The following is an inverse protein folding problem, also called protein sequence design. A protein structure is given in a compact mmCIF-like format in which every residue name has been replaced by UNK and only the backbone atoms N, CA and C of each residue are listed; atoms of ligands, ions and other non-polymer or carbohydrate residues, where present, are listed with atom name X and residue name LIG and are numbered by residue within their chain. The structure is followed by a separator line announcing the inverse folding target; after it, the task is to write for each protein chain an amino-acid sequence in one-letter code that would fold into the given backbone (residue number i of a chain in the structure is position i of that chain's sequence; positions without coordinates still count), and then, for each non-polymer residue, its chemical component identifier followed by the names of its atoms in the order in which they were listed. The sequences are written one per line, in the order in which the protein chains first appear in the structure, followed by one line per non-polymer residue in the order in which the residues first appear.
data_IF_726865723795
#
_entry.id   IF_726865723795
#
_cell.length_a   1.000
_cell.length_b   1.000
_cell.length_c   1.000
_cell.angle_alpha   90.00
_cell.angle_beta   90.00
_cell.angle_gamma   90.00
#
_symmetry.space_group_name_H-M   'P 1'
#
loop_
_entity.id
_entity.type
_entity.pdbx_description
1 polymer ?
#
# COMPACT_ATOMS: atom_id res chain seq x y z
N UNK A 1 -2.94 -6.46 -25.80
CA UNK A 1 -3.27 -6.53 -24.70
C UNK A 1 -4.63 -5.57 -24.18
N UNK A 2 -5.37 -6.32 -24.15
CA UNK A 2 -6.84 -5.69 -23.63
C UNK A 2 -6.48 -5.41 -22.10
N UNK A 3 -7.26 -3.11 -22.14
CA UNK A 3 -7.03 -3.38 -21.00
C UNK A 3 -7.75 -4.05 -20.17
N UNK A 4 -8.12 -4.43 -18.94
CA UNK A 4 -8.84 -4.63 -17.83
C UNK A 4 -8.73 -2.91 -17.41
N UNK A 5 -10.01 -2.31 -17.62
CA UNK A 5 -10.07 -1.25 -16.92
C UNK A 5 -10.70 -1.50 -15.74
N UNK A 6 -10.26 -0.23 -14.42
CA UNK A 6 -11.30 -0.71 -13.46
C UNK A 6 -12.92 0.01 -13.85
N UNK A 7 -13.81 -0.38 -14.75
CA UNK A 7 -15.01 0.05 -15.36
C UNK A 7 -15.98 -1.01 -14.64
N UNK A 8 -15.84 -2.45 -14.38
CA UNK A 8 -16.37 -3.40 -13.71
C UNK A 8 -16.58 -3.04 -12.22
N UNK A 9 -15.67 -2.11 -11.67
CA UNK A 9 -15.74 -1.50 -10.42
C UNK A 9 -16.95 -0.99 -10.03
N UNK A 10 -18.13 -0.96 -9.01
CA UNK A 10 -19.06 -0.47 -8.32
C UNK A 10 -18.35 1.06 -7.74
N UNK A 11 -18.59 1.47 -8.68
CA UNK A 11 -18.19 3.54 -8.58
C UNK A 11 -19.95 3.62 -8.27
N UNK A 12 -19.86 3.74 -6.86
CA UNK A 12 -21.29 4.12 -6.23
C UNK A 12 -20.69 5.08 -5.50
N UNK A 13 -20.73 6.89 -5.35
CA UNK A 13 -21.25 7.49 -4.38
C UNK A 13 -20.59 7.25 -2.79
N UNK A 14 -19.20 7.22 -2.30
CA UNK A 14 -19.26 6.75 -0.94
C UNK A 14 -20.12 7.16 0.05
N UNK A 15 -20.71 5.94 0.39
CA UNK A 15 -21.89 5.70 1.18
C UNK A 15 -21.39 5.32 2.45
N UNK A 16 -21.67 5.83 3.03
CA UNK A 16 -20.83 5.40 5.08
C UNK A 16 -21.91 4.56 5.56
N UNK A 17 -22.76 3.76 4.85
CA UNK A 17 -23.86 2.41 5.63
C UNK A 17 -22.97 1.15 5.61
N UNK A 18 -21.65 1.74 5.34
CA UNK A 18 -21.27 0.50 5.41
C UNK A 18 -18.97 1.16 5.13
N UNK A 19 -18.31 0.59 4.02
CA UNK A 19 -17.44 0.92 4.23
C UNK A 19 -16.81 2.22 2.52
N UNK A 20 -16.71 3.26 2.38
CA UNK A 20 -16.53 4.32 1.01
C UNK A 20 -14.86 4.51 1.57
N UNK A 21 -14.24 4.51 0.28
CA UNK A 21 -12.76 4.66 -0.11
C UNK A 21 -12.51 5.26 -1.24
N UNK A 22 -11.55 6.77 -0.84
CA UNK A 22 -11.00 6.90 -1.94
C UNK A 22 -9.49 6.97 -1.89
N UNK A 23 -9.10 6.70 -2.60
CA UNK A 23 -7.34 6.41 -3.02
C UNK A 23 -6.67 7.66 -4.13
N UNK A 24 -6.07 8.38 -3.23
CA UNK A 24 -4.40 9.01 -4.59
C UNK A 24 -3.50 8.57 -4.52
N UNK A 25 -2.92 8.63 -5.62
CA UNK A 25 -1.66 7.66 -6.00
C UNK A 25 -0.83 9.06 -6.19
N UNK A 26 0.46 9.07 -6.02
CA UNK A 26 1.47 10.13 -6.95
C UNK A 26 2.69 9.80 -7.18
N UNK A 27 3.44 9.79 -7.86
CA UNK A 27 5.12 9.63 -7.75
C UNK A 27 5.79 10.90 -8.24
N UNK A 28 7.26 10.61 -7.21
CA UNK A 28 8.35 11.62 -8.07
C UNK A 28 9.68 11.45 -8.60
N UNK A 29 9.76 12.25 -9.70
CA UNK A 29 11.45 11.72 -10.29
C UNK A 29 12.26 12.03 -9.36
N UNK A 30 12.29 13.53 -8.88
CA UNK A 30 12.92 14.54 -7.90
C UNK A 30 13.17 14.04 -7.06
N UNK A 31 12.72 13.66 -6.08
CA UNK A 31 12.76 12.84 -4.74
C UNK A 31 12.30 11.12 -4.79
N UNK A 32 12.21 10.99 -5.70
CA UNK A 32 12.22 9.06 -5.93
C UNK A 32 11.66 8.44 -5.39
N UNK A 33 10.32 8.98 -4.84
CA UNK A 33 9.15 8.80 -3.76
C UNK A 33 8.05 8.56 -4.21
N UNK A 34 7.46 7.16 -4.01
CA UNK A 34 5.66 6.69 -4.14
C UNK A 34 4.86 7.70 -3.14
N UNK A 35 3.98 8.01 -3.60
CA UNK A 35 2.61 8.73 -2.39
C UNK A 35 1.84 7.84 -2.75
N UNK A 36 1.19 8.15 -1.64
CA UNK A 36 -0.37 7.63 -0.68
C UNK A 36 -0.88 8.40 -0.17
N UNK A 37 -2.28 8.40 -0.52
CA UNK A 37 -3.01 9.41 0.15
C UNK A 37 -4.35 8.49 0.16
N UNK A 38 -5.30 8.38 1.24
CA UNK A 38 -6.39 7.67 1.47
C UNK A 38 -7.48 8.38 2.56
N UNK A 39 -8.57 8.57 2.40
CA UNK A 39 -9.62 8.69 2.78
C UNK A 39 -10.56 7.87 2.90
N UNK A 40 -10.97 7.22 4.02
CA UNK A 40 -12.30 6.44 4.33
C UNK A 40 -12.82 6.73 5.10
N UNK A 41 -14.45 6.21 4.68
CA UNK A 41 -15.68 6.40 6.15
C UNK A 41 -16.20 4.99 5.87
N UNK A 42 -16.08 5.06 7.54
CA UNK A 42 -17.18 3.34 7.57
C UNK A 42 -17.96 3.63 8.55
N UNK A 43 -19.01 2.96 8.84
CA UNK A 43 -20.02 2.98 10.05
C UNK A 43 -19.27 2.59 11.09
N UNK A 44 -18.58 1.11 11.29
CA UNK A 44 -18.01 1.09 12.40
C UNK A 44 -16.80 0.73 12.11
N UNK A 45 -15.80 1.38 13.43
CA UNK A 45 -14.74 1.70 13.73
C UNK A 45 -13.72 0.77 14.53
N UNK A 46 -13.14 -0.18 13.81
CA UNK A 46 -12.14 -1.46 15.19
C UNK A 46 -10.89 -1.41 15.23
N UNK A 47 -10.09 -0.95 16.67
CA UNK A 47 -9.01 -1.11 16.57
C UNK A 47 -8.11 -1.47 18.01
N UNK A 48 -8.40 -3.16 17.60
CA UNK A 48 -7.66 -3.84 18.73
C UNK A 48 -6.18 -4.18 19.00
N UNK A 49 -5.23 -3.17 18.22
CA UNK A 49 -3.96 -3.12 18.10
C UNK A 49 -3.19 -2.73 19.38
N UNK A 50 -2.72 -3.78 20.01
CA UNK A 50 -2.33 -3.65 21.50
C UNK A 50 -0.75 -2.74 21.80
N UNK A 51 -0.45 -2.47 20.17
CA UNK A 51 1.35 -2.14 20.71
C UNK A 51 2.46 -3.20 20.25
N UNK A 52 3.40 -2.85 19.83
CA UNK A 52 4.51 -3.45 19.90
C UNK A 52 5.10 -4.35 18.67
N UNK A 53 4.28 -4.56 17.91
CA UNK A 53 4.30 -6.01 16.70
C UNK A 53 3.98 -5.57 15.24
N UNK A 54 4.60 -4.88 14.82
CA UNK A 54 4.02 -4.03 13.33
C UNK A 54 4.58 -5.56 12.68
N UNK A 55 4.32 -5.71 11.60
CA UNK A 55 2.90 -5.54 10.73
C UNK A 55 1.49 -5.94 11.49
N UNK A 56 1.54 -6.66 12.79
CA UNK A 56 0.40 -7.42 13.04
C UNK A 56 -0.72 -6.78 13.47
N UNK A 57 -1.22 -5.98 12.34
CA UNK A 57 -2.17 -5.38 12.71
C UNK A 57 -3.79 -5.58 12.31
N UNK A 58 -3.86 -6.98 12.43
CA UNK A 58 -4.81 -8.14 12.10
C UNK A 58 -6.31 -7.90 13.01
N UNK A 59 -5.79 -7.08 14.03
CA UNK A 59 -7.34 -6.42 14.95
C UNK A 59 -7.53 -5.21 14.79
N UNK A 60 -7.36 -4.44 13.78
CA UNK A 60 -7.62 -3.26 13.73
C UNK A 60 -8.13 -3.15 12.26
N UNK A 61 -9.08 -1.98 11.97
CA UNK A 61 -9.36 -1.46 10.50
C UNK A 61 -7.60 -0.62 10.07
N UNK A 62 -7.45 -1.40 8.87
CA UNK A 62 -6.14 -0.91 7.89
C UNK A 62 -5.80 -0.98 7.00
N UNK A 63 -5.15 0.14 6.55
CA UNK A 63 -4.42 0.03 4.73
C UNK A 63 -3.01 -1.17 4.78
N UNK A 64 -3.50 -1.91 3.97
CA UNK A 64 -2.06 -2.46 3.81
C UNK A 64 -1.86 -1.60 1.80
N UNK A 65 -0.67 -1.90 1.64
CA UNK A 65 0.77 -1.34 0.80
C UNK A 65 1.41 -1.87 0.21
N UNK A 66 1.46 -2.44 -1.08
CA UNK A 66 2.34 -3.56 -1.56
C UNK A 66 3.16 -2.82 -2.61
N UNK A 67 4.46 -3.00 -2.80
CA UNK A 67 5.20 -2.10 -4.07
C UNK A 67 6.42 -3.58 -4.61
N UNK A 68 6.70 -3.52 -5.25
CA UNK A 68 7.72 -4.31 -6.31
C UNK A 68 8.63 -3.54 -7.35
N UNK A 69 9.27 -2.58 -7.02
CA UNK A 69 9.90 -1.41 -7.50
C UNK A 69 10.41 -2.17 -9.59
N UNK A 70 11.06 -2.76 -9.24
CA UNK A 70 11.74 -3.52 -10.37
C UNK A 70 10.45 -4.16 -11.44
N UNK A 71 9.45 -4.53 -11.18
CA UNK A 71 8.27 -5.44 -11.30
C UNK A 71 9.12 -6.97 -11.34
N UNK A 72 9.97 -7.36 -10.75
CA UNK A 72 10.39 -8.95 -11.17
C UNK A 72 10.21 -9.36 -10.40
N UNK A 73 8.84 -9.25 -9.61
CA UNK A 73 8.32 -10.42 -8.71
C UNK A 73 9.33 -10.96 -7.67
N UNK A 74 8.85 -12.18 -7.06
CA UNK A 74 9.31 -12.49 -5.66
C UNK A 74 9.27 -12.42 -4.24
N UNK A 75 9.48 -12.07 -3.41
CA UNK A 75 8.88 -12.60 -2.21
C UNK A 75 8.57 -11.19 -1.34
N UNK A 76 7.69 -10.66 -0.50
CA UNK A 76 7.56 -9.74 0.57
C UNK A 76 7.60 -10.36 2.25
N UNK A 77 7.05 -11.75 2.24
CA UNK A 77 6.86 -11.95 3.53
C UNK A 77 6.97 -13.40 4.42
N UNK A 78 7.45 -14.50 3.29
CA UNK A 78 7.71 -15.66 4.04
C UNK A 78 8.50 -15.89 4.50
N UNK A 79 9.87 -15.52 3.89
CA UNK A 79 11.13 -16.33 3.31
C UNK A 79 11.62 -17.25 2.83
N UNK A 80 12.23 -18.12 2.59
CA UNK A 80 12.48 -19.08 1.91
C UNK A 80 12.48 -20.71 2.47
N UNK A 81 11.28 -21.66 2.42
CA UNK A 81 10.70 -22.49 2.94
C UNK A 81 11.73 -23.06 4.25
N UNK A 82 13.04 -23.00 3.61
CA UNK A 82 14.24 -23.90 4.31
C UNK A 82 15.38 -22.92 4.60
N UNK A 83 15.29 -21.97 4.71
CA UNK A 83 15.50 -20.95 5.03
C UNK A 83 16.27 -21.31 6.57
N UNK A 84 17.51 -21.22 6.34
CA UNK A 84 18.43 -20.46 7.90
C UNK A 84 17.84 -19.10 8.60
N UNK A 85 17.37 -18.73 9.83
CA UNK A 85 17.39 -17.51 9.45
C UNK A 85 18.00 -16.21 9.68
N UNK A 86 19.14 -16.81 9.18
CA UNK A 86 20.01 -15.76 8.23
C UNK A 86 19.66 -15.16 6.68
N UNK A 87 18.92 -16.37 5.85
CA UNK A 87 18.39 -16.07 4.80
C UNK A 87 17.41 -15.40 4.81
N UNK A 88 16.22 -16.17 5.96
CA UNK A 88 14.83 -15.30 5.94
C UNK A 88 14.95 -13.57 6.30
N UNK A 89 16.21 -13.18 7.02
CA UNK A 89 16.94 -11.78 7.53
C UNK A 89 16.81 -11.36 6.06
N UNK A 90 17.48 -11.33 5.49
CA UNK A 90 18.26 -11.41 3.97
C UNK A 90 17.25 -10.71 2.74
N UNK A 91 16.27 -12.27 3.24
CA UNK A 91 15.43 -12.03 1.86
C UNK A 91 13.20 -11.69 2.06
N UNK A 92 13.28 -11.88 3.38
CA UNK A 92 11.57 -10.98 3.64
C UNK A 92 11.74 -9.13 3.25
N UNK A 93 10.59 -9.32 2.62
CA UNK A 93 11.21 -7.21 2.21
C UNK A 93 11.89 -7.53 1.56
N UNK A 94 12.90 -7.80 0.56
CA UNK A 94 14.03 -7.30 0.19
C UNK A 94 13.85 -6.99 -1.31
N UNK A 95 12.80 -8.22 -2.19
CA UNK A 95 12.35 -7.97 -3.54
C UNK A 95 11.28 -6.99 -4.12
N UNK A 96 10.24 -7.12 -2.67
CA UNK A 96 9.04 -6.47 -2.72
C UNK A 96 9.06 -6.55 -1.71
N UNK A 97 7.91 -5.24 -0.99
CA UNK A 97 7.71 -4.46 0.31
C UNK A 97 6.20 -4.70 0.54
N UNK A 98 5.96 -5.17 1.89
CA UNK A 98 4.48 -4.77 2.32
C UNK A 98 4.95 -4.00 3.21
N UNK A 99 3.88 -2.64 3.20
CA UNK A 99 3.43 -1.99 4.44
C UNK A 99 2.75 -1.59 4.80
N UNK A 100 1.64 -1.75 6.48
CA UNK A 100 0.82 -1.78 7.06
C UNK A 100 0.41 -0.22 7.72
N UNK A 101 -0.61 0.40 7.89
CA UNK A 101 -0.76 1.49 8.51
C UNK A 101 -2.37 1.22 9.00
N UNK A 102 -2.39 1.77 10.28
CA UNK A 102 -3.50 2.05 11.27
C UNK A 102 -3.46 3.87 11.60
N UNK A 103 -4.83 4.11 11.77
CA UNK A 103 -4.95 5.32 12.59
C UNK A 103 -5.16 4.60 14.12
N UNK A 104 -4.58 5.62 14.81
CA UNK A 104 -4.88 5.78 16.54
C UNK A 104 -3.90 4.59 17.11
N UNK A 105 -2.52 4.76 17.15
CA UNK A 105 -1.70 3.51 17.93
C UNK A 105 -1.86 3.85 19.18
N UNK A 106 -1.71 2.98 20.20
CA UNK A 106 -0.92 2.91 21.60
C UNK A 106 -0.22 3.23 21.93
N UNK A 107 0.45 2.89 21.09
CA UNK A 107 2.36 3.06 21.46
C UNK A 107 2.89 4.45 20.34
N UNK A 108 2.13 4.73 19.19
CA UNK A 108 2.22 5.66 18.00
C UNK A 108 2.92 4.80 17.03
N UNK A 109 2.97 3.64 17.03
CA UNK A 109 3.64 3.28 15.76
C UNK A 109 2.73 3.13 14.49
N UNK A 110 2.30 3.72 13.47
CA UNK A 110 1.27 3.75 12.69
C UNK A 110 1.63 3.38 11.57
N UNK A 111 2.61 2.59 11.45
CA UNK A 111 3.44 2.26 9.62
C UNK A 111 4.17 1.03 10.35
N UNK A 112 3.58 0.00 9.99
CA UNK A 112 4.43 -1.29 9.76
C UNK A 112 4.82 -1.67 8.96
N UNK A 113 5.83 -2.25 8.72
CA UNK A 113 6.71 -2.35 7.99
C UNK A 113 7.34 -4.44 7.53
N UNK A 114 6.60 -4.90 7.14
CA UNK A 114 7.15 -6.26 6.89
C UNK A 114 8.57 -6.63 6.53
N UNK A 115 9.29 -6.14 7.27
CA UNK A 115 11.25 -6.51 6.90
C UNK A 115 12.07 -6.49 8.17
N UNK A 116 13.02 -6.83 8.11
CA UNK A 116 13.93 -6.84 9.09
C UNK A 116 14.44 -5.30 9.26
N UNK A 117 14.55 -4.73 7.91
CA UNK A 117 14.77 -3.02 7.61
C UNK A 117 13.88 -2.24 8.37
N UNK A 118 12.76 -2.67 9.17
CA UNK A 118 11.48 -2.06 9.40
C UNK A 118 12.13 -0.89 10.57
N UNK A 119 13.22 -1.27 11.39
CA UNK A 119 13.71 0.66 12.20
C UNK A 119 14.41 1.20 11.66
N UNK A 120 14.82 1.37 10.28
CA UNK A 120 15.60 2.20 9.47
C UNK A 120 14.92 2.79 7.98
N UNK A 121 13.90 1.99 7.29
CA UNK A 121 13.48 1.73 5.92
C UNK A 121 12.02 2.51 6.45
N UNK A 122 11.38 2.76 7.23
CA UNK A 122 9.72 2.91 7.96
C UNK A 122 10.33 4.77 8.07
N UNK A 123 11.11 4.92 8.46
CA UNK A 123 11.22 6.27 8.73
C UNK A 123 11.87 7.00 8.25
N UNK A 124 11.56 8.65 8.02
CA UNK A 124 12.34 9.57 7.51
C UNK A 124 13.71 9.43 7.25
N UNK A 125 14.57 9.44 6.16
CA UNK A 125 13.66 10.17 4.97
C UNK A 125 13.21 8.82 3.76
N UNK A 126 13.31 7.54 4.59
CA UNK A 126 12.72 6.28 3.43
C UNK A 126 11.38 6.40 3.47
N UNK A 127 10.89 7.12 4.55
CA UNK A 127 9.44 6.66 4.78
C UNK A 127 8.55 7.25 5.66
N UNK A 128 7.44 8.17 5.52
CA UNK A 128 6.75 8.65 6.86
C UNK A 128 5.04 8.20 6.18
N UNK A 129 4.53 8.58 7.59
CA UNK A 129 2.72 8.57 7.78
C UNK A 129 2.16 9.72 8.62
N UNK A 130 1.29 10.02 8.25
CA UNK A 130 0.79 11.16 8.85
C UNK A 130 -1.23 10.31 9.02
N UNK A 131 -1.73 10.22 9.96
CA UNK A 131 -3.10 9.89 10.00
C UNK A 131 -3.71 10.95 10.77
N UNK A 132 -4.89 10.58 11.08
CA UNK A 132 -6.13 11.26 11.07
C UNK A 132 -7.29 10.70 10.95
N UNK A 133 -8.03 10.54 12.69
CA UNK A 133 -9.23 10.20 12.82
C UNK A 133 -10.34 11.32 12.83
N UNK A 134 -11.43 11.38 12.54
CA UNK A 134 -12.65 12.27 12.66
C UNK A 134 -13.86 11.43 12.90
N UNK A 135 -14.42 12.06 14.02
CA UNK A 135 -15.81 11.19 14.26
C UNK A 135 -16.03 10.14 15.09
N UNK A 136 -17.11 9.48 15.35
CA UNK A 136 -16.99 7.84 16.18
C UNK A 136 -17.94 6.84 15.16
N UNK A 137 -19.10 7.38 14.69
CA UNK A 137 -19.56 6.84 13.80
C UNK A 137 -20.97 7.22 12.76
N UNK A 138 -20.73 7.44 11.99
CA UNK A 138 -19.61 7.13 11.09
C UNK A 138 -18.21 7.57 11.18
N UNK A 139 -17.41 6.56 11.38
CA UNK A 139 -15.97 7.10 11.47
C UNK A 139 -15.17 7.84 10.07
N UNK A 140 -14.77 9.12 10.14
CA UNK A 140 -13.58 9.14 8.64
C UNK A 140 -11.76 9.05 9.51
N UNK A 141 -11.30 8.10 8.55
CA UNK A 141 -9.76 7.99 8.54
C UNK A 141 -9.17 8.27 7.33
N UNK A 142 -7.93 9.30 7.89
CA UNK A 142 -6.41 9.50 6.88
C UNK A 142 -6.00 9.46 6.90
N UNK A 143 -5.07 9.02 5.67
CA UNK A 143 -4.28 8.87 5.88
C UNK A 143 -3.15 9.14 4.54
N UNK A 144 -1.85 9.73 4.81
CA UNK A 144 -0.88 10.58 3.63
C UNK A 144 0.51 9.50 4.15
N UNK A 145 0.95 9.19 3.26
CA UNK A 145 2.15 8.56 3.32
C UNK A 145 2.67 8.76 1.92
N UNK A 146 4.62 8.33 2.35
CA UNK A 146 5.17 8.33 1.42
C UNK A 146 6.30 7.09 1.49
N UNK A 147 6.57 6.19 0.67
CA UNK A 147 7.87 5.32 0.64
C UNK A 147 8.85 5.37 -0.39
N UNK A 148 9.84 5.07 0.12
CA UNK A 148 10.91 4.83 -1.11
C UNK A 148 11.22 3.12 -1.69
N UNK A 149 11.31 2.76 -2.82
CA UNK A 149 10.66 1.51 -3.47
C UNK A 149 12.28 1.18 -3.57
N UNK A 150 12.60 -0.18 -3.58
CA UNK A 150 13.95 -1.25 -3.33
C UNK A 150 13.43 -2.42 -3.82
N UNK A 151 14.72 -2.65 -5.03
CA UNK A 151 14.83 -3.62 -6.07
C UNK A 151 15.45 -4.67 -4.66
N UNK A 152 16.14 -4.44 -4.46
CA UNK A 152 16.59 -5.28 -3.28
C UNK A 152 17.47 -4.33 -1.71
N UNK A 153 16.07 -4.67 -0.73
CA UNK A 153 16.38 -3.98 0.70
C UNK A 153 16.72 -5.03 1.13
N UNK A 154 18.53 -4.25 1.84
CA UNK A 154 18.97 -5.22 2.63
C UNK A 154 19.33 -4.35 4.18
N UNK A 155 18.77 -5.13 5.65
CA UNK A 155 18.12 -4.65 6.82
C UNK A 155 20.11 -4.10 7.15
N UNK A 156 21.21 -4.42 6.82
CA UNK A 156 21.93 -3.81 6.73
C UNK A 156 22.17 -2.29 6.52
N UNK A 157 21.25 -1.29 5.77
CA UNK A 157 21.01 0.06 5.54
C UNK A 157 21.03 0.37 4.18
N UNK A 158 20.85 1.56 3.81
CA UNK A 158 20.66 2.10 2.29
C UNK A 158 21.58 1.87 1.19
N UNK A 159 23.00 1.70 1.98
CA UNK A 159 24.29 1.21 1.49
C UNK A 159 24.13 0.00 0.69
N UNK A 160 23.58 -0.87 1.56
CA UNK A 160 23.90 -2.42 1.00
C UNK A 160 22.56 -2.53 0.27
N UNK A 161 21.52 -1.67 0.02
CA UNK A 161 20.43 -1.87 -0.50
C UNK A 161 20.86 -1.41 -2.11
N UNK A 162 19.55 -1.79 -2.96
CA UNK A 162 19.49 -1.29 -4.56
C UNK A 162 18.58 -0.22 -4.27
N UNK A 163 17.89 0.31 -4.82
CA UNK A 163 16.52 1.24 -4.53
C UNK A 163 16.54 1.36 -5.97
N UNK A 164 14.81 1.38 -6.30
CA UNK A 164 14.37 1.57 -7.73
C UNK A 164 14.53 3.07 -8.27
N UNK A 165 14.94 2.94 -9.68
CA UNK A 165 14.89 4.18 -10.27
C UNK A 165 13.73 4.46 -10.49
N UNK A 166 13.05 5.24 -10.01
CA UNK A 166 11.51 5.97 -10.63
C UNK A 166 11.85 6.63 -11.75
N UNK A 167 11.24 6.46 -13.17
CA UNK A 167 11.55 7.26 -14.23
C UNK A 167 10.02 7.27 -15.04
N UNK A 168 9.93 7.96 -16.04
CA UNK A 168 7.92 8.30 -16.70
C UNK A 168 8.23 6.79 -17.61
N UNK A 169 6.98 5.94 -17.08
CA UNK A 169 6.63 4.91 -18.19
C UNK A 169 7.05 3.44 -17.64
N UNK A 170 8.30 3.68 -16.62
CA UNK A 170 8.39 2.50 -15.84
C UNK A 170 7.16 1.75 -15.37
N UNK A 171 7.48 0.39 -14.96
CA UNK A 171 6.21 0.11 -14.52
C UNK A 171 6.32 -0.96 -13.52
N UNK A 172 5.60 -0.60 -12.31
CA UNK A 172 6.12 -1.32 -10.91
C UNK A 172 4.87 -2.20 -10.88
N UNK A 173 5.16 -3.48 -9.53
CA UNK A 173 4.21 -3.89 -8.91
C UNK A 173 3.52 -3.17 -7.89
N UNK A 174 2.35 -3.25 -7.62
CA UNK A 174 1.30 -2.30 -6.95
C UNK A 174 0.50 -3.41 -6.48
N UNK A 175 -0.01 -3.32 -4.74
CA UNK A 175 -1.39 -3.97 -4.70
C UNK A 175 -1.60 -3.05 -2.89
N UNK A 176 -3.24 -2.83 -3.26
CA UNK A 176 -3.65 -2.27 -2.59
C UNK A 176 -4.75 -3.07 -1.57
N UNK A 177 -4.48 -2.80 -0.27
CA UNK A 177 -5.75 -3.83 0.62
C UNK A 177 -6.22 -2.43 1.49
N UNK A 178 -7.51 -3.03 1.93
CA UNK A 178 -8.20 -2.12 3.04
C UNK A 178 -9.09 -2.64 3.83
N UNK A 179 -8.25 -3.06 4.95
CA UNK A 179 -9.24 -4.08 6.10
C UNK A 179 -9.82 -3.30 7.00
N UNK A 180 -11.22 -3.91 6.87
CA UNK A 180 -12.51 -3.52 7.64
C UNK A 180 -13.48 -4.46 8.33
N UNK A 181 -14.08 -4.31 9.73
CA UNK A 181 -14.05 -5.27 10.76
C UNK A 181 -15.77 -4.41 11.28
N UNK A 182 -16.82 -5.18 10.69
CA UNK A 182 -17.64 -4.72 11.59
C UNK A 182 -17.95 -5.15 13.08
N UNK A 183 -17.38 -6.18 13.56
CA UNK A 183 -16.93 -7.22 14.70
C UNK A 183 -15.68 -7.51 15.15
N UNK A 184 -15.43 -7.23 16.63
CA UNK A 184 -14.95 -8.06 17.11
C UNK A 184 -13.92 -9.27 17.04
N UNK A 185 -13.07 -9.82 16.17
CA UNK A 185 -12.53 -11.14 16.28
C UNK A 185 -13.16 -11.21 15.11
N UNK A 186 -13.67 -10.80 14.08
CA UNK A 186 -14.47 -11.34 12.57
C UNK A 186 -13.56 -11.59 12.06
N UNK A 187 -11.90 -11.39 11.48
CA UNK A 187 -11.18 -11.40 11.06
C UNK A 187 -10.79 -10.28 9.87
N UNK A 188 -11.55 -9.63 9.77
CA UNK A 188 -11.56 -8.25 8.70
C UNK A 188 -12.27 -9.21 7.48
N UNK A 189 -12.80 -7.84 6.50
CA UNK A 189 -12.99 -8.14 4.80
C UNK A 189 -12.29 -7.19 4.63
N UNK A 190 -11.50 -8.19 3.51
CA UNK A 190 -10.27 -7.48 3.03
C UNK A 190 -10.91 -7.31 1.26
N UNK A 191 -10.83 -5.61 1.43
CA UNK A 191 -11.15 -5.04 -0.16
C UNK A 191 -9.66 -4.64 -0.71
N UNK A 192 -9.40 -5.74 -1.88
CA UNK A 192 -7.88 -5.80 -2.30
C UNK A 192 -8.13 -5.71 -4.22
N UNK A 193 -6.81 -4.58 -4.48
CA UNK A 193 -7.13 -5.01 -6.13
C UNK A 193 -7.12 -5.94 -6.65
N UNK A 194 -6.71 -7.22 -5.87
CA UNK A 194 -6.78 -8.79 -6.80
C UNK A 194 -8.07 -9.41 -6.48
N UNK A 195 -8.35 -8.85 -5.33
CA UNK A 195 -10.21 -9.48 -5.20
C UNK A 195 -10.88 -8.41 -6.37
N UNK A 196 -11.16 -7.60 -6.62
CA UNK A 196 -11.75 -6.92 -7.81
C UNK A 196 -11.22 -7.58 -9.26
N UNK A 197 -10.15 -7.82 -9.62
CA UNK A 197 -9.34 -8.84 -10.31
C UNK A 197 -9.83 -9.83 -10.55
N UNK A 198 -10.40 -10.40 -9.47
CA UNK A 198 -10.79 -12.39 -8.98
C UNK A 198 -9.80 -12.94 -9.01
N UNK A 199 -8.63 -12.67 -8.65
CA UNK A 199 -7.28 -12.90 -8.44
C UNK A 199 -7.07 -13.81 -7.10
N UNK A 200 -6.76 -15.18 -7.04
CA UNK A 200 -6.50 -15.49 -6.26
C UNK A 200 -5.30 -14.80 -5.16
N UNK A 201 -5.49 -14.72 -4.20
CA UNK A 201 -4.15 -13.79 -3.22
C UNK A 201 -3.09 -15.12 -3.16
N UNK A 202 -1.84 -14.58 -3.73
CA UNK A 202 -0.57 -14.86 -3.79
C UNK A 202 0.09 -14.51 -2.97
N UNK A 203 -0.16 -15.18 -1.52
CA UNK A 203 0.67 -14.49 0.02
C UNK A 203 2.13 -14.61 -0.20
N UNK A 204 3.05 -13.36 0.14
CA UNK A 204 3.62 -13.85 0.14
C UNK A 204 4.48 -13.36 -1.35
N UNK A 205 3.67 -13.56 -2.09
CA UNK A 205 4.71 -13.24 -3.55
C UNK A 205 3.87 -11.82 -4.54
N UNK A 206 4.89 -11.41 -5.05
CA UNK A 206 4.72 -9.90 -5.62
C UNK A 206 4.21 -10.47 -7.28
N UNK A 207 4.70 -11.51 -7.64
CA UNK A 207 3.78 -12.23 -8.82
C UNK A 207 1.85 -11.86 -9.24
N UNK A 208 1.64 -11.84 -7.86
CA UNK A 208 0.14 -11.42 -8.18
C UNK A 208 -0.25 -9.77 -8.06
N UNK A 209 1.14 -9.06 -7.72
CA UNK A 209 0.54 -7.79 -7.84
C UNK A 209 0.54 -7.30 -9.03
N UNK A 210 -0.20 -5.99 -9.40
CA UNK A 210 -0.59 -5.64 -10.53
C UNK A 210 0.49 -4.46 -10.89
N UNK A 211 0.74 -4.48 -12.42
CA UNK A 211 1.08 -3.57 -13.89
C UNK A 211 0.38 -1.98 -12.93
N UNK A 212 1.36 -1.47 -12.39
CA UNK A 212 1.48 -0.12 -11.90
C UNK A 212 2.42 0.57 -13.43
N UNK A 213 1.29 1.28 -14.23
CA UNK A 213 2.49 2.11 -15.24
C UNK A 213 2.72 3.78 -14.12
N UNK A 214 4.22 3.86 -14.36
CA UNK A 214 4.42 5.50 -13.71
C UNK A 214 4.13 6.29 -14.55
N UNK A 215 2.75 7.20 -15.00
CA UNK A 215 2.72 7.75 -15.40
C UNK A 215 3.22 9.39 -15.86
N UNK A 216 3.84 10.35 -16.70
CA UNK A 216 4.75 11.38 -16.18
C UNK A 216 3.36 12.07 -16.27
N UNK A 217 3.65 13.43 -15.80
CA UNK A 217 2.95 14.70 -15.74
C UNK A 217 3.40 15.91 -16.75
N UNK A 218 3.17 15.65 -17.76
CA UNK A 218 3.72 16.32 -19.39
C UNK A 218 3.88 18.14 -18.91
N UNK A 219 3.00 18.21 -18.31
CA UNK A 219 2.15 19.61 -17.74
C UNK A 219 1.61 19.75 -16.97
N UNK A 220 2.02 21.02 -15.94
CA UNK A 220 1.13 21.74 -15.37
C UNK A 220 0.47 20.99 -14.17
N UNK A 221 -0.85 20.54 -14.33
CA UNK A 221 -1.78 19.95 -13.29
C UNK A 221 -1.99 18.81 -13.48
N UNK A 222 -1.15 17.84 -14.42
CA UNK A 222 -1.45 16.81 -15.19
C UNK A 222 -3.06 16.31 -15.78
N UNK A 223 -3.26 16.74 -16.38
CA UNK A 223 -4.59 17.03 -16.58
C UNK A 223 -4.65 16.51 -18.00
N UNK A 224 -3.24 16.45 -18.40
CA UNK A 224 -3.48 16.11 -19.90
C UNK A 224 -2.18 14.94 -20.08
N UNK A 225 -2.03 14.39 -18.92
CA UNK A 225 -1.21 13.01 -19.32
C UNK A 225 -1.98 12.12 -19.70
N UNK A 226 -1.07 11.08 -20.54
CA UNK A 226 -1.51 9.55 -20.79
C UNK A 226 -2.70 9.07 -19.77
N UNK A 227 -4.32 9.14 -20.96
CA UNK A 227 -5.35 8.43 -20.04
C UNK A 227 -5.04 7.32 -19.32
N UNK A 228 -5.34 7.68 -18.21
CA UNK A 228 -5.42 6.70 -16.84
C UNK A 228 -5.96 5.68 -17.51
N UNK A 229 -5.97 4.12 -16.69
CA UNK A 229 -6.96 2.92 -16.92
C UNK A 229 -8.03 3.30 -16.47
N UNK A 230 -8.15 4.58 -15.41
CA UNK A 230 -9.41 5.37 -14.83
C UNK A 230 -10.40 5.92 -15.99
N UNK A 231 -11.42 5.62 -16.17
CA UNK A 231 -12.23 6.55 -17.01
C UNK A 231 -12.29 7.86 -16.66
N UNK A 232 -12.65 9.26 -17.09
CA UNK A 232 -12.57 10.23 -16.50
C UNK A 232 -14.07 10.20 -15.30
N UNK A 233 -14.63 9.51 -15.64
CA UNK A 233 -16.36 9.20 -14.90
C UNK A 233 -16.22 8.60 -13.72
N UNK A 234 -15.13 7.68 -13.79
CA UNK A 234 -14.67 7.23 -12.03
C UNK A 234 -13.95 8.11 -11.18
N UNK A 235 -14.07 7.84 -10.21
CA UNK A 235 -13.65 8.28 -8.88
C UNK A 235 -12.22 8.09 -8.34
N UNK A 236 -11.94 7.40 -8.73
CA UNK A 236 -9.73 7.01 -8.40
C UNK A 236 -9.08 8.31 -9.50
N UNK A 237 -9.12 8.88 -9.03
CA UNK A 237 -8.15 10.52 -9.39
C UNK A 237 -6.69 10.35 -8.43
N UNK A 238 -5.94 10.10 -9.94
CA UNK A 238 -4.61 10.15 -9.25
C UNK A 238 -4.61 11.50 -9.32
N UNK A 239 -4.35 12.07 -8.14
CA UNK A 239 -4.01 13.72 -8.19
C UNK A 239 -2.34 13.29 -7.59
N UNK A 240 -1.87 14.22 -8.60
CA UNK A 240 -0.61 14.76 -8.20
C UNK A 240 -0.20 16.18 -7.85
#
# INVERSE_FOLDING_TARGET
LDSRDFSSLQVGSPSSDDLAVRIHLAWNMGTQRLYMAMQRTDDIYINQYAGGDPPNFFGADHLEFYVDGDHSGGQYACGPPDGTEAQVRLYVGAQAQRYAVIAEAPDAIVFGFESFASGWASLPPWADVRTRQIGVEPTETRFELYTTLWDNLNWNGPDASIRTLLQPGNIIGLQIGVIDHDALGSGGIRYSITSLLERPPLVCFAENFVDARLVPCDRGDCTQADLSAVRPDSWGRIKA
#
